data_IF_789559532639
#
_entry.id   IF_789559532639
#
_cell.length_a   1.000
_cell.length_b   1.000
_cell.length_c   1.000
_cell.angle_alpha   90.00
_cell.angle_beta   90.00
_cell.angle_gamma   90.00
#
_symmetry.space_group_name_H-M   'P 1'
#
loop_
_entity.id
_entity.type
_entity.pdbx_description
1 polymer ?
#
# COMPACT_ATOMS: atom_id res chain seq x y z
N UNK A 1 2.49 -13.84 12.17
CA UNK A 1 4.03 -13.76 12.57
C UNK A 1 4.40 -13.41 11.24
N UNK A 2 5.48 -12.59 11.12
CA UNK A 2 6.23 -11.79 10.44
C UNK A 2 7.09 -13.29 9.52
N UNK A 3 6.81 -13.31 8.24
CA UNK A 3 7.57 -13.72 7.37
C UNK A 3 9.39 -13.85 6.93
N UNK A 4 9.71 -14.82 7.38
CA UNK A 4 11.48 -14.67 7.74
C UNK A 4 12.09 -13.93 6.38
N UNK A 5 11.33 -14.34 5.29
CA UNK A 5 12.11 -13.67 4.16
C UNK A 5 11.73 -11.77 4.18
N UNK A 6 10.70 -11.89 4.25
CA UNK A 6 10.38 -10.41 4.82
C UNK A 6 11.43 -9.47 5.85
N UNK A 7 11.17 -10.41 6.77
CA UNK A 7 12.56 -9.88 7.84
C UNK A 7 14.04 -9.94 7.40
N UNK A 8 14.29 -10.92 6.90
CA UNK A 8 15.59 -10.64 6.36
C UNK A 8 16.37 -9.50 4.85
N UNK A 9 14.91 -9.48 4.44
CA UNK A 9 14.69 -8.35 3.21
C UNK A 9 15.10 -6.75 3.96
N UNK A 10 13.67 -6.68 4.82
CA UNK A 10 13.90 -5.13 5.57
C UNK A 10 15.29 -5.26 6.78
N UNK A 11 15.50 -6.57 7.65
CA UNK A 11 16.96 -5.95 8.20
C UNK A 11 18.06 -6.04 8.08
N UNK A 12 18.08 -6.86 6.72
CA UNK A 12 19.86 -7.63 6.44
C UNK A 12 20.24 -7.15 5.04
N UNK A 13 18.86 -7.50 4.24
CA UNK A 13 19.74 -7.08 2.43
C UNK A 13 19.28 -6.07 2.51
N UNK A 14 18.12 -5.76 2.23
CA UNK A 14 17.99 -3.95 1.07
C UNK A 14 18.06 -3.01 2.32
N UNK A 15 17.42 -3.34 3.81
CA UNK A 15 16.81 -2.17 4.57
C UNK A 15 18.03 -1.34 5.21
N UNK A 16 19.47 -1.91 5.54
CA UNK A 16 20.37 -0.98 6.10
C UNK A 16 21.10 -0.15 4.55
N UNK A 17 20.82 -1.09 3.48
CA UNK A 17 21.46 0.28 2.66
C UNK A 17 20.53 1.18 1.84
N UNK A 18 18.91 0.69 2.33
CA UNK A 18 17.92 2.12 2.05
C UNK A 18 17.94 2.97 2.68
N UNK A 19 17.54 2.49 4.37
CA UNK A 19 18.35 3.26 5.62
C UNK A 19 19.83 4.80 5.51
N UNK A 20 20.57 4.33 5.09
CA UNK A 20 21.85 4.88 4.58
C UNK A 20 21.67 5.85 3.35
N UNK A 21 21.36 5.22 2.25
CA UNK A 21 21.30 5.57 1.03
C UNK A 21 20.45 7.20 0.63
N UNK A 22 19.18 6.62 0.93
CA UNK A 22 18.18 7.44 1.08
C UNK A 22 17.15 8.01 2.21
N UNK A 23 18.19 7.56 3.67
CA UNK A 23 17.54 8.13 4.68
C UNK A 23 15.74 7.93 4.96
N UNK A 24 14.91 7.06 4.68
CA UNK A 24 13.63 7.76 4.68
C UNK A 24 13.18 7.66 6.03
N UNK A 25 12.28 8.54 6.30
CA UNK A 25 11.64 9.02 8.19
C UNK A 25 9.99 8.56 7.81
N UNK A 26 9.81 8.50 8.78
CA UNK A 26 8.39 8.42 9.23
C UNK A 26 7.68 9.33 10.05
N UNK A 27 6.81 10.12 9.62
CA UNK A 27 5.97 10.59 11.00
C UNK A 27 4.78 10.17 10.85
N UNK A 28 4.30 10.07 12.45
CA UNK A 28 2.69 9.78 12.61
C UNK A 28 2.54 8.39 12.43
N UNK A 29 3.90 7.48 12.34
CA UNK A 29 4.15 5.99 12.17
C UNK A 29 3.43 5.57 14.12
N UNK A 30 2.88 5.49 14.80
CA UNK A 30 1.98 5.73 16.49
C UNK A 30 0.56 5.49 15.85
N UNK A 31 0.18 5.77 14.65
CA UNK A 31 -0.97 6.07 13.75
C UNK A 31 -1.15 4.62 13.25
N UNK A 32 -0.16 3.73 13.05
CA UNK A 32 -0.37 2.34 12.50
C UNK A 32 -0.45 0.89 13.95
N UNK A 33 -1.86 0.79 13.52
CA UNK A 33 -2.20 -0.38 14.99
C UNK A 33 -0.92 -1.36 14.96
N UNK A 34 -0.36 -1.54 16.44
CA UNK A 34 0.52 -3.07 16.54
C UNK A 34 0.30 -3.87 17.00
N UNK A 35 -1.47 -4.32 16.89
CA UNK A 35 -2.13 -4.97 16.64
C UNK A 35 -3.50 -5.03 16.08
N UNK A 36 -4.24 -6.16 15.83
CA UNK A 36 -5.45 -6.00 14.80
C UNK A 36 -5.33 -5.34 13.32
N UNK A 37 -6.07 -5.46 12.80
CA UNK A 37 -6.77 -5.32 11.02
C UNK A 37 -6.07 -3.49 10.50
N UNK A 38 -5.56 -3.28 9.58
CA UNK A 38 -5.66 -1.56 9.03
C UNK A 38 -5.85 -2.02 7.81
N UNK A 39 -5.79 -1.03 7.02
CA UNK A 39 -6.01 -0.78 5.49
C UNK A 39 -5.27 0.28 5.59
N UNK A 40 -3.78 0.09 4.65
CA UNK A 40 -3.00 1.38 4.65
C UNK A 40 -3.04 2.00 2.83
N UNK A 41 -3.47 3.30 2.99
CA UNK A 41 -3.93 4.17 1.69
C UNK A 41 -2.89 4.67 1.33
N UNK A 42 -2.07 4.37 0.77
CA UNK A 42 -0.80 5.75 0.07
C UNK A 42 -0.88 6.15 -1.19
N UNK A 43 -0.29 7.23 -1.51
CA UNK A 43 -0.23 7.06 -2.60
C UNK A 43 1.06 7.07 -3.84
N UNK A 44 0.94 6.87 -4.95
CA UNK A 44 1.97 5.86 -5.76
C UNK A 44 2.53 6.38 -6.68
N UNK A 45 4.25 6.75 -6.24
CA UNK A 45 4.96 7.81 -6.89
C UNK A 45 6.16 6.59 -7.38
N UNK A 46 6.70 5.77 -7.01
CA UNK A 46 7.67 4.63 -7.39
C UNK A 46 7.20 3.61 -6.90
N UNK A 47 8.13 2.77 -7.57
CA UNK A 47 8.27 1.32 -7.33
C UNK A 47 8.62 0.86 -5.81
N UNK A 48 9.52 1.93 -5.30
CA UNK A 48 10.47 1.75 -4.43
C UNK A 48 9.07 2.35 -3.02
N UNK A 49 8.17 2.72 -3.40
CA UNK A 49 6.85 3.22 -1.94
C UNK A 49 6.70 1.57 -1.71
N UNK A 50 7.13 0.52 -2.29
CA UNK A 50 6.38 -0.88 -1.53
C UNK A 50 7.84 -1.31 -1.26
N UNK A 51 8.44 -0.52 -0.71
CA UNK A 51 9.63 -0.88 0.01
C UNK A 51 10.22 -0.04 1.09
N UNK A 52 10.21 1.06 1.09
CA UNK A 52 10.05 2.29 2.00
C UNK A 52 9.10 2.33 2.86
N UNK A 53 7.63 1.85 2.67
CA UNK A 53 6.83 1.84 3.69
C UNK A 53 6.75 0.30 4.63
N UNK A 54 6.83 -0.53 3.99
CA UNK A 54 7.63 -1.51 4.38
C UNK A 54 8.79 -1.42 5.35
N UNK A 55 9.93 -0.62 5.16
CA UNK A 55 10.57 -0.69 6.13
C UNK A 55 10.78 -0.15 6.99
N UNK A 56 9.46 0.75 7.28
CA UNK A 56 9.73 1.69 8.70
C UNK A 56 8.34 1.13 9.18
N UNK A 57 7.63 0.47 8.71
CA UNK A 57 6.23 -0.15 9.41
C UNK A 57 6.95 -1.14 10.63
N UNK A 58 6.13 -1.02 11.63
CA UNK A 58 6.59 -2.03 12.54
C UNK A 58 6.09 -3.18 12.41
N UNK A 59 4.98 -3.60 11.59
CA UNK A 59 4.55 -4.70 11.25
C UNK A 59 4.91 -5.14 10.13
N UNK A 60 4.65 -6.26 9.02
CA UNK A 60 4.55 -6.30 7.90
C UNK A 60 2.82 -6.06 6.62
N UNK A 61 3.13 -5.99 6.00
CA UNK A 61 2.44 -5.12 5.38
C UNK A 61 1.95 -6.45 3.93
N UNK A 62 0.93 -6.62 3.51
CA UNK A 62 1.05 -7.37 2.40
C UNK A 62 0.11 -6.71 1.44
N UNK A 63 0.77 -6.43 -0.09
CA UNK A 63 0.16 -5.81 -0.91
C UNK A 63 -0.57 -6.47 -2.03
N UNK A 64 -1.40 -6.65 -2.64
CA UNK A 64 -2.01 -6.64 -4.25
C UNK A 64 -0.57 -6.03 -5.11
N UNK A 65 -0.24 -7.55 -5.56
CA UNK A 65 0.60 -7.42 -6.80
C UNK A 65 0.30 -7.85 -7.95
N UNK A 66 0.40 -7.12 -8.95
CA UNK A 66 0.04 -7.58 -10.55
C UNK A 66 0.00 -9.38 -10.59
N UNK A 67 -0.79 -9.53 -11.29
CA UNK A 67 -1.21 -11.30 -11.50
C UNK A 67 0.79 -11.74 -12.50
N UNK A 68 0.67 -10.92 -13.50
CA UNK A 68 1.82 -11.17 -14.43
C UNK A 68 3.04 -11.52 -13.12
N UNK A 69 3.27 -10.67 -12.46
CA UNK A 69 4.92 -11.40 -11.69
C UNK A 69 4.22 -12.39 -11.27
N UNK A 70 3.91 -13.21 -10.67
CA UNK A 70 3.65 -14.50 -10.42
C UNK A 70 3.41 -15.70 -11.51
N UNK A 71 3.36 -15.47 -12.99
CA UNK A 71 2.87 -15.68 -13.75
C UNK A 71 3.93 -15.86 -15.45
N UNK A 72 4.97 -14.62 -15.28
CA UNK A 72 5.70 -14.45 -15.98
C UNK A 72 6.58 -15.48 -16.32
N UNK A 73 6.99 -16.20 -17.63
CA UNK A 73 7.69 -17.25 -18.29
C UNK A 73 9.50 -16.82 -17.98
N UNK A 74 10.13 -18.05 -18.10
CA UNK A 74 11.63 -17.95 -17.83
C UNK A 74 12.04 -18.16 -16.44
N UNK A 75 13.19 -17.68 -16.36
CA UNK A 75 13.80 -17.49 -15.30
C UNK A 75 14.08 -16.16 -14.73
N UNK A 76 13.69 -15.34 -15.33
CA UNK A 76 13.60 -14.08 -14.49
C UNK A 76 12.05 -13.86 -13.95
N UNK A 77 11.00 -14.50 -14.47
CA UNK A 77 9.58 -14.36 -14.19
C UNK A 77 9.80 -15.26 -12.72
N UNK A 78 10.34 -16.28 -12.56
CA UNK A 78 10.70 -16.92 -11.82
C UNK A 78 11.34 -16.97 -10.53
N UNK A 79 11.92 -15.77 -10.90
CA UNK A 79 12.83 -14.97 -9.70
C UNK A 79 11.72 -14.08 -9.47
N UNK A 80 10.81 -13.42 -10.06
CA UNK A 80 10.39 -12.14 -9.45
C UNK A 80 8.98 -12.75 -8.99
N UNK A 81 8.45 -14.30 -9.20
CA UNK A 81 7.41 -15.01 -8.70
C UNK A 81 7.88 -15.41 -6.75
N UNK A 82 9.20 -15.63 -7.01
CA UNK A 82 9.91 -16.38 -5.78
C UNK A 82 9.89 -15.39 -4.63
N UNK A 83 10.34 -13.65 -5.23
CA UNK A 83 10.30 -12.52 -4.67
C UNK A 83 9.16 -12.03 -3.98
N UNK A 84 8.21 -12.15 -4.81
CA UNK A 84 6.75 -11.75 -4.29
C UNK A 84 6.19 -12.70 -3.60
N UNK A 85 5.86 -13.69 -3.73
CA UNK A 85 5.94 -15.08 -2.79
C UNK A 85 6.66 -14.63 -1.36
N UNK A 86 7.60 -14.57 -1.77
CA UNK A 86 8.66 -14.29 -0.22
C UNK A 86 8.31 -13.42 0.72
N UNK A 87 7.94 -12.64 0.11
CA UNK A 87 7.66 -10.87 0.86
C UNK A 87 6.44 -10.97 1.25
N UNK A 88 5.20 -11.92 0.98
CA UNK A 88 4.01 -12.44 1.47
C UNK A 88 3.05 -11.62 0.36
N UNK A 89 3.72 -11.20 -0.87
CA UNK A 89 2.66 -10.84 -2.29
C UNK A 89 1.83 -11.64 -2.53
N UNK A 90 0.13 -10.97 -2.38
CA UNK A 90 -0.72 -11.94 -3.13
C UNK A 90 -0.85 -11.24 -4.39
N UNK A 91 -1.25 -12.20 -5.41
CA UNK A 91 -1.65 -11.87 -6.87
C UNK A 91 -3.00 -11.21 -6.89
N UNK A 92 -3.36 -10.49 -7.94
CA UNK A 92 -4.09 -9.37 -8.06
C UNK A 92 -4.56 -9.35 -9.96
N UNK A 93 -5.34 -9.92 -10.42
CA UNK A 93 -5.63 -9.46 -11.61
C UNK A 93 -6.20 -7.94 -11.64
N UNK A 94 -6.32 -7.24 -12.05
CA UNK A 94 -6.82 -6.28 -12.56
C UNK A 94 -7.43 -5.89 -13.64
N UNK A 95 -7.58 -6.81 -14.42
CA UNK A 95 -7.77 -6.93 -15.88
C UNK A 95 -9.50 -7.10 -16.17
N UNK A 96 -9.43 -7.66 -15.25
CA UNK A 96 -10.91 -8.64 -14.30
C UNK A 96 -12.09 -7.80 -14.89
N UNK A 97 -13.43 -7.82 -15.20
CA UNK A 97 -14.55 -7.45 -14.49
C UNK A 97 -15.18 -7.68 -13.63
N UNK A 98 -14.70 -8.56 -12.59
CA UNK A 98 -14.85 -9.06 -11.68
C UNK A 98 -13.53 -8.15 -10.75
N UNK A 99 -12.39 -7.31 -11.27
CA UNK A 99 -11.33 -7.19 -10.17
C UNK A 99 -11.46 -6.76 -8.93
N UNK A 100 -12.56 -5.75 -8.77
CA UNK A 100 -13.37 -5.43 -7.04
C UNK A 100 -13.92 -6.78 -6.56
N UNK A 101 -14.39 -7.46 -6.70
CA UNK A 101 -14.60 -8.69 -6.27
C UNK A 101 -13.26 -9.30 -5.62
N UNK A 102 -12.55 -9.55 -6.61
CA UNK A 102 -11.06 -10.38 -5.73
C UNK A 102 -10.39 -9.93 -5.16
N UNK A 103 -10.32 -7.94 -5.11
CA UNK A 103 -9.88 -7.44 -4.53
C UNK A 103 -10.52 -7.56 -2.99
N UNK A 104 -11.72 -7.17 -2.95
CA UNK A 104 -12.38 -7.65 -1.72
C UNK A 104 -11.88 -8.61 -1.09
N UNK A 105 -12.12 -10.27 -1.80
CA UNK A 105 -12.04 -11.27 -1.23
C UNK A 105 -10.43 -10.86 -0.85
N UNK A 106 -9.29 -11.12 -1.69
CA UNK A 106 -8.20 -10.74 -1.38
C UNK A 106 -8.39 -9.73 0.29
N UNK A 107 -8.28 -8.76 0.26
CA UNK A 107 -8.20 -8.19 1.28
C UNK A 107 -8.99 -8.57 2.51
N UNK A 108 -10.03 -9.35 2.60
CA UNK A 108 -10.60 -9.96 3.98
C UNK A 108 -9.50 -10.84 4.48
N UNK A 109 -9.15 -11.76 3.56
CA UNK A 109 -8.22 -12.96 3.49
C UNK A 109 -7.16 -12.45 4.56
N UNK A 110 -6.67 -10.88 4.25
CA UNK A 110 -5.78 -11.16 5.04
C UNK A 110 -6.08 -9.95 6.18
N UNK A 111 -7.12 -8.93 6.57
CA UNK A 111 -7.62 -8.31 7.33
C UNK A 111 -8.12 -9.43 8.59
N UNK A 112 -8.83 -10.33 8.04
CA UNK A 112 -9.28 -11.48 9.11
C UNK A 112 -8.46 -12.32 9.93
N UNK A 113 -7.04 -12.03 9.55
CA UNK A 113 -5.81 -12.50 10.29
C UNK A 113 -5.29 -11.40 11.36
N UNK A 114 -6.04 -10.22 11.28
CA UNK A 114 -5.65 -9.08 12.29
C UNK A 114 -4.21 -8.49 11.19
N UNK A 115 -4.07 -8.40 9.98
CA UNK A 115 -3.14 -8.13 9.78
C UNK A 115 -2.97 -7.04 8.63
N UNK A 116 -2.02 -6.22 8.16
CA UNK A 116 -1.91 -5.18 7.59
C UNK A 116 -2.18 -5.29 5.64
N UNK A 117 -3.13 -4.49 5.57
CA UNK A 117 -3.71 -4.32 3.56
C UNK A 117 -2.82 -3.26 3.57
N UNK A 118 -2.02 -3.22 2.92
CA UNK A 118 -1.72 -2.20 1.73
C UNK A 118 -2.15 -1.93 0.70
N UNK A 119 -2.80 -0.72 -0.30
CA UNK A 119 -2.91 -0.48 -1.64
C UNK A 119 -2.55 1.04 -1.78
N UNK A 120 -2.96 0.98 -2.85
CA UNK A 120 -2.71 2.44 -3.78
C UNK A 120 -3.76 2.45 -4.43
N UNK A 121 -4.86 3.55 -3.91
CA UNK A 121 -5.68 4.02 -4.39
C UNK A 121 -5.84 4.90 -5.85
N UNK A 122 -4.75 4.91 -6.11
CA UNK A 122 -4.76 5.38 -7.82
C UNK A 122 -4.46 4.30 -8.47
N UNK A 123 -4.44 3.43 -7.98
CA UNK A 123 -4.08 2.09 -9.01
C UNK A 123 -3.03 1.91 -10.03
N UNK A 124 -2.40 2.74 -10.50
CA UNK A 124 -0.84 2.64 -11.15
C UNK A 124 -0.26 3.64 -10.47
N UNK A 125 1.13 3.90 -10.69
CA UNK A 125 2.22 5.14 -10.31
C UNK A 125 2.09 6.62 -11.11
N UNK A 126 2.20 7.83 -10.45
CA UNK A 126 1.49 8.62 -11.07
C UNK A 126 2.64 9.03 -11.91
N UNK A 127 2.40 9.80 -13.31
CA UNK A 127 3.28 9.77 -14.49
C UNK A 127 4.23 11.40 -13.86
N UNK A 128 3.63 12.36 -13.23
CA UNK A 128 4.57 13.36 -12.60
C UNK A 128 4.72 13.69 -11.77
N UNK A 129 4.05 13.04 -10.84
CA UNK A 129 4.59 12.79 -9.07
C UNK A 129 2.95 13.58 -8.52
N UNK A 130 2.34 13.93 -9.76
CA UNK A 130 0.87 14.82 -8.59
C UNK A 130 -0.05 13.38 -8.33
N UNK A 131 -1.34 13.78 -7.08
CA UNK A 131 -1.87 13.01 -6.56
C UNK A 131 -3.05 12.89 -7.82
N UNK A 132 -3.27 11.82 -8.28
CA UNK A 132 -4.49 11.73 -9.06
C UNK A 132 -5.94 11.06 -8.78
N UNK A 133 -7.41 11.30 -9.07
CA UNK A 133 -8.20 10.76 -8.48
C UNK A 133 -8.23 9.57 -8.00
N UNK A 134 -8.84 8.83 -6.85
CA UNK A 134 -9.04 7.22 -6.06
C UNK A 134 -9.77 6.45 -6.85
N UNK A 135 -9.13 5.59 -7.31
CA UNK A 135 -10.08 4.24 -7.23
C UNK A 135 -11.33 4.24 -6.24
N UNK A 136 -12.07 3.83 -5.92
CA UNK A 136 -12.78 3.46 -5.17
C UNK A 136 -13.07 2.21 -4.34
N UNK A 137 -12.18 1.28 -4.69
CA UNK A 137 -11.52 0.00 -4.12
C UNK A 137 -11.29 -0.17 -2.84
N UNK A 138 -10.27 0.87 -2.40
CA UNK A 138 -9.70 0.72 -1.14
C UNK A 138 -10.84 1.21 0.31
N UNK A 139 -11.86 2.06 -0.01
CA UNK A 139 -13.10 2.49 0.48
C UNK A 139 -14.01 1.56 0.80
N UNK A 140 -14.04 0.93 -0.73
CA UNK A 140 -15.20 -0.25 -0.63
C UNK A 140 -15.19 -1.63 0.17
N UNK A 141 -13.44 -1.78 0.37
CA UNK A 141 -12.98 -3.17 1.24
C UNK A 141 -12.71 -2.48 2.63
N UNK A 142 -12.74 -1.41 3.13
CA UNK A 142 -12.59 -0.22 4.18
C UNK A 142 -14.41 -0.88 5.13
N UNK A 143 -15.79 -0.15 4.15
CA UNK A 143 -16.54 -0.57 4.24
C UNK A 143 -17.32 -1.77 4.78
N UNK A 144 -16.89 -2.92 3.75
CA UNK A 144 -17.19 -3.76 3.72
C UNK A 144 -16.58 -4.90 4.75
N UNK A 145 -15.68 -4.28 5.27
CA UNK A 145 -14.77 -5.22 6.64
C UNK A 145 -15.03 -4.49 7.34
N UNK A 146 -15.30 -3.02 7.58
CA UNK A 146 -15.50 -2.28 9.11
C UNK A 146 -14.12 -2.36 9.62
N UNK A 147 -13.27 -2.41 9.00
CA UNK A 147 -11.34 -1.90 9.34
C UNK A 147 -11.29 -0.63 9.06
N UNK A 148 -10.30 0.12 9.77
CA UNK A 148 -9.84 1.16 9.98
C UNK A 148 -9.46 1.68 8.55
N UNK A 149 -9.02 2.66 8.05
CA UNK A 149 -8.14 3.38 6.38
C UNK A 149 -7.14 3.99 7.19
N UNK A 150 -5.84 4.09 6.73
CA UNK A 150 -4.84 5.03 7.41
C UNK A 150 -4.32 5.58 5.88
N UNK A 151 -4.53 6.79 5.46
CA UNK A 151 -3.66 7.61 4.81
C UNK A 151 -2.29 7.64 4.57
N UNK A 152 -1.41 7.26 4.00
CA UNK A 152 -0.09 7.67 3.81
C UNK A 152 0.38 8.02 2.72
N UNK A 153 1.08 9.69 3.02
CA UNK A 153 1.69 10.49 1.90
C UNK A 153 3.19 10.08 1.95
N UNK A 154 3.45 9.24 0.63
CA UNK A 154 4.74 8.85 0.31
C UNK A 154 5.63 10.54 -0.38
N UNK A 155 6.42 11.03 0.17
CA UNK A 155 7.12 12.27 -0.81
C UNK A 155 8.62 11.54 -0.56
N UNK A 156 8.82 12.10 -2.07
CA UNK A 156 10.42 12.06 -2.84
C UNK A 156 10.98 11.04 -3.11
N UNK A 157 9.92 9.74 -3.18
CA UNK A 157 9.96 8.66 -3.64
C UNK A 157 10.26 8.56 -5.22
N UNK A 158 9.85 9.30 -5.73
CA UNK A 158 9.79 9.46 -7.26
C UNK A 158 11.22 9.69 -7.60
N UNK A 159 11.59 10.71 -6.91
CA UNK A 159 13.54 11.29 -7.02
C UNK A 159 14.49 10.05 -6.62
N UNK A 160 13.59 9.51 -5.91
CA UNK A 160 14.68 8.74 -5.43
C UNK A 160 14.49 7.47 -6.64
N UNK A 161 13.61 6.99 -7.28
CA UNK A 161 13.66 6.02 -8.58
C UNK A 161 12.57 6.53 -9.30
N UNK A 162 12.48 7.27 -10.35
CA UNK A 162 11.59 7.87 -11.15
C UNK A 162 11.09 6.60 -12.03
N UNK A 163 9.69 6.74 -12.61
CA UNK A 163 9.29 5.70 -13.40
C UNK A 163 10.51 5.55 -14.92
N UNK A 164 10.52 4.60 -15.07
CA UNK A 164 11.57 4.00 -16.48
C UNK A 164 12.89 4.12 -15.46
N UNK A 165 13.36 4.21 -14.89
CA UNK A 165 14.82 4.03 -14.29
C UNK A 165 15.03 3.00 -13.18
N UNK A 166 16.39 2.08 -14.20
CA UNK A 166 16.15 0.99 -12.98
C UNK A 166 17.77 1.43 -12.10
N UNK A 167 17.84 2.86 -11.79
CA UNK A 167 19.03 3.34 -11.01
C UNK A 167 18.04 3.90 -9.89
N UNK A 168 18.61 3.54 -8.67
CA UNK A 168 18.24 3.83 -7.13
C UNK A 168 19.15 5.55 -7.46
N UNK A 169 18.43 6.54 -7.00
CA UNK A 169 19.26 7.93 -6.76
C UNK A 169 19.25 8.54 -5.50
N UNK A 170 20.24 8.96 -4.60
CA UNK A 170 20.31 9.73 -3.03
C UNK A 170 19.65 10.79 -3.43
N UNK A 171 18.35 10.24 -2.54
CA UNK A 171 16.97 11.31 -2.31
C UNK A 171 16.69 11.18 -0.95
N UNK A 172 15.91 12.13 -0.23
CA UNK A 172 15.18 11.63 1.24
C UNK A 172 14.02 11.43 0.42
N UNK A 173 13.50 10.57 1.17
CA UNK A 173 12.08 9.83 1.58
C UNK A 173 11.47 10.28 2.22
N UNK A 174 10.18 10.68 2.67
CA UNK A 174 9.39 10.75 3.68
C UNK A 174 8.30 9.89 3.54
N UNK A 175 7.79 9.48 4.65
CA UNK A 175 6.19 9.21 5.00
C UNK A 175 5.70 9.64 6.37
N UNK A 176 4.27 10.19 5.60
CA UNK A 176 3.59 10.91 6.27
C UNK A 176 2.40 10.01 6.89
N UNK A 177 2.02 9.43 8.38
CA UNK A 177 1.04 8.52 8.54
C UNK A 177 0.04 9.54 8.92
N UNK A 178 -1.27 9.47 8.22
CA UNK A 178 -2.46 10.24 8.73
C UNK A 178 -3.13 9.41 10.00
N UNK A 179 -4.53 10.30 10.62
CA UNK A 179 -4.88 9.58 11.53
C UNK A 179 -5.75 8.83 10.54
N UNK A 180 -6.19 7.29 11.70
CA UNK A 180 -6.92 5.91 11.17
C UNK A 180 -8.68 6.88 10.86
N UNK A 181 -9.26 6.63 9.64
CA UNK A 181 -10.58 6.62 9.72
C UNK A 181 -11.59 5.78 9.58
N UNK A 182 -12.45 5.68 10.79
CA UNK A 182 -13.31 4.57 10.72
C UNK A 182 -14.59 4.85 9.52
N UNK A 183 -14.60 3.52 9.08
CA UNK A 183 -15.41 3.25 8.02
C UNK A 183 -17.07 4.17 8.31
N UNK A 184 -17.49 2.90 9.57
CA UNK A 184 -18.66 3.01 10.10
C UNK A 184 -18.94 4.42 10.43
N UNK A 185 -18.24 5.05 11.24
CA UNK A 185 -18.32 6.50 12.14
C UNK A 185 -18.30 7.43 10.78
N UNK A 186 -17.43 7.39 9.95
CA UNK A 186 -17.46 8.32 8.38
C UNK A 186 -18.65 8.28 7.70
N UNK A 187 -19.27 7.22 7.27
CA UNK A 187 -20.70 7.10 6.83
C UNK A 187 -21.90 8.02 7.40
N UNK A 188 -21.73 7.27 9.11
CA UNK A 188 -22.89 7.78 10.07
C UNK A 188 -22.31 9.39 9.96
N UNK A 189 -21.84 10.01 10.29
CA UNK A 189 -21.58 11.82 10.38
C UNK A 189 -21.93 11.95 9.10
N UNK A 190 -22.06 11.53 8.01
CA UNK A 190 -22.69 12.30 6.78
C UNK A 190 -23.96 11.40 6.46
N UNK A 191 -24.59 10.92 7.06
CA UNK A 191 -26.00 9.93 6.32
C UNK A 191 -25.77 9.29 5.11
N UNK A 192 -24.30 9.09 5.38
CA UNK A 192 -24.33 8.47 3.32
C UNK A 192 -24.11 6.65 3.78
N UNK A 193 -25.22 6.35 2.40
CA UNK A 193 -25.01 4.86 2.20
C UNK A 193 -23.53 4.38 1.52
N UNK A 194 -23.53 2.75 1.93
CA UNK A 194 -22.33 2.39 1.70
C UNK A 194 -21.92 2.50 0.12
N UNK A 195 -23.06 2.67 -0.76
CA UNK A 195 -22.43 3.20 -2.38
C UNK A 195 -22.04 4.38 -2.87
N UNK A 196 -22.95 5.55 -2.22
CA UNK A 196 -21.97 7.47 -1.97
C UNK A 196 -20.53 7.43 -1.33
N UNK A 197 -21.16 6.76 0.27
CA UNK A 197 -20.06 6.74 0.95
C UNK A 197 -18.42 6.20 0.57
N UNK A 198 -18.15 5.57 -0.28
CA UNK A 198 -17.29 4.77 -1.00
C UNK A 198 -16.64 5.78 -1.50
N UNK A 199 -17.29 6.74 -2.85
CA UNK A 199 -16.82 7.81 -3.33
C UNK A 199 -16.04 8.92 -2.54
N UNK A 200 -17.23 8.79 -1.19
CA UNK A 200 -16.96 10.09 -0.31
C UNK A 200 -15.87 9.97 0.36
N UNK A 201 -15.28 8.71 0.96
CA UNK A 201 -14.39 8.20 1.41
C UNK A 201 -13.14 8.41 1.01
N UNK A 202 -13.09 7.57 -0.63
CA UNK A 202 -11.86 8.10 -1.40
C UNK A 202 -11.81 9.57 -1.37
N UNK A 203 -12.59 9.93 -1.79
CA UNK A 203 -12.19 11.87 -2.02
C UNK A 203 -11.79 12.53 -0.58
N UNK A 204 -12.51 11.74 0.43
CA UNK A 204 -11.78 11.83 1.70
C UNK A 204 -10.42 11.85 1.93
N UNK A 205 -9.88 10.33 1.93
CA UNK A 205 -8.25 10.17 1.79
C UNK A 205 -7.39 10.74 0.91
N UNK A 206 -7.65 10.57 -0.51
CA UNK A 206 -7.18 11.63 -1.50
C UNK A 206 -6.78 13.36 -0.91
N UNK A 207 -7.73 13.54 -0.43
CA UNK A 207 -7.53 14.73 0.29
C UNK A 207 -6.42 14.97 1.07
N UNK A 208 -6.40 13.87 2.31
CA UNK A 208 -5.79 13.90 2.87
C UNK A 208 -4.48 13.27 2.46
N UNK A 209 -4.41 12.91 1.49
CA UNK A 209 -2.62 12.71 0.93
C UNK A 209 -2.53 13.71 0.18
N UNK A 210 -2.69 14.98 -0.11
CA UNK A 210 -2.54 16.01 -0.27
C UNK A 210 -1.90 17.40 0.12
N UNK A 211 -2.54 17.13 1.13
CA UNK A 211 -2.05 17.72 2.40
C UNK A 211 -0.79 17.77 3.31
#
# INVERSE_FOLDING_TARGET
MTNNWYWAFKNVLLGPFLRVYNRPTIDGGSNIPTIGAAILASNHQSVMDSFYLPLLCPRQITFPAKSEYFTTPGIVGRLQKWFYTSVGQVPLDRSSAKAGEVLLTAARNILDRGELFGIYPEGTRSPDGRIYRGKTGAARVAIATDVPIIPIAMIGSRNANPIGSWVLRPAKVRIRVGAPIYPREFLRERGLGEYEGARALTDHIMATLSE
#
